data_IF_089587878205
#
_entry.id   IF_089587878205
#
_cell.length_a   1.000
_cell.length_b   1.000
_cell.length_c   1.000
_cell.angle_alpha   90.00
_cell.angle_beta   90.00
_cell.angle_gamma   90.00
#
_symmetry.space_group_name_H-M   'P 1'
#
loop_
_entity.id
_entity.type
_entity.pdbx_description
1 polymer ?
#
# COMPACT_ATOMS: atom_id res chain seq x y z
N UNK A 1 8.04 41.21 -0.17
CA UNK A 1 7.07 40.03 -0.83
C UNK A 1 6.50 39.14 0.30
N UNK A 2 5.11 38.95 -0.22
CA UNK A 2 4.24 38.62 0.51
C UNK A 2 3.98 38.03 1.87
N UNK A 3 3.23 38.20 2.82
CA UNK A 3 2.59 37.73 3.82
C UNK A 3 2.41 36.24 4.12
N UNK A 4 3.07 35.50 4.86
CA UNK A 4 2.38 34.33 5.20
C UNK A 4 1.35 34.15 5.67
N UNK A 5 0.15 34.20 5.32
CA UNK A 5 -0.64 33.78 6.11
C UNK A 5 -0.82 32.70 7.35
N UNK A 6 -1.28 33.27 8.04
CA UNK A 6 -0.99 32.25 9.68
C UNK A 6 -2.45 31.95 9.31
N UNK A 7 -2.93 30.33 8.79
CA UNK A 7 -4.44 30.08 8.48
C UNK A 7 -4.54 29.82 10.55
N UNK A 8 -5.51 30.01 10.92
CA UNK A 8 -6.22 29.95 11.73
C UNK A 8 -6.75 28.39 11.64
N UNK A 9 -6.35 27.62 12.69
CA UNK A 9 -6.68 25.69 12.82
C UNK A 9 -8.25 26.38 13.05
N UNK A 10 -8.98 26.00 12.25
CA UNK A 10 -10.72 25.68 12.83
C UNK A 10 -10.61 24.23 13.76
N UNK A 11 -10.88 24.51 15.43
CA UNK A 11 -10.80 23.99 16.23
C UNK A 11 -11.63 22.50 16.09
N UNK A 12 -12.92 22.46 15.18
CA UNK A 12 -13.60 21.30 15.14
C UNK A 12 -13.16 20.12 14.02
N UNK A 13 -11.87 20.18 13.54
CA UNK A 13 -11.48 18.96 12.98
C UNK A 13 -10.02 18.31 13.15
N UNK A 14 -10.41 17.55 14.65
CA UNK A 14 -9.12 17.19 15.44
C UNK A 14 -8.35 15.86 14.13
N UNK A 15 -7.47 16.23 13.65
CA UNK A 15 -6.68 15.30 12.77
C UNK A 15 -6.37 14.31 13.51
N UNK A 16 -6.90 13.10 13.34
CA UNK A 16 -5.98 11.98 13.96
C UNK A 16 -4.69 10.97 12.96
N UNK A 17 -4.08 10.18 13.21
CA UNK A 17 -3.62 9.26 12.71
C UNK A 17 -4.26 8.49 11.55
N UNK A 18 -5.55 7.75 11.98
CA UNK A 18 -6.45 6.88 10.98
C UNK A 18 -7.26 7.93 10.48
N UNK A 19 -7.46 9.62 10.36
CA UNK A 19 -7.58 10.18 9.52
C UNK A 19 -6.67 10.12 7.83
N UNK A 20 -5.26 10.26 8.73
CA UNK A 20 -4.54 9.68 7.13
C UNK A 20 -4.15 8.82 6.11
N UNK A 21 -4.51 7.58 7.35
CA UNK A 21 -4.72 6.21 6.83
C UNK A 21 -5.72 6.03 5.81
N UNK A 22 -7.06 6.34 6.22
CA UNK A 22 -8.13 6.82 5.28
C UNK A 22 -8.07 7.58 4.10
N UNK A 23 -6.86 8.25 4.13
CA UNK A 23 -6.46 9.19 3.01
C UNK A 23 -5.79 8.81 1.71
N UNK A 24 -4.66 8.01 2.46
CA UNK A 24 -3.91 7.16 1.54
C UNK A 24 -3.94 5.45 2.30
N UNK A 25 -5.16 4.50 1.72
CA UNK A 25 -4.93 3.46 1.58
C UNK A 25 -3.79 2.66 1.28
N UNK A 26 -3.37 1.50 1.98
CA UNK A 26 -2.62 0.71 1.50
C UNK A 26 -0.88 1.15 1.86
N UNK A 27 -0.86 2.73 1.86
CA UNK A 27 0.68 3.13 1.71
C UNK A 27 1.35 3.34 3.54
N UNK A 28 0.03 3.71 4.20
CA UNK A 28 0.59 3.68 5.69
C UNK A 28 -0.08 2.04 6.35
N UNK A 29 0.86 2.36 7.78
CA UNK A 29 0.42 1.25 8.55
C UNK A 29 0.12 2.28 9.82
N UNK A 30 -0.55 1.73 11.20
CA UNK A 30 -0.54 2.64 12.44
C UNK A 30 -0.11 1.34 13.13
N UNK A 31 1.32 1.55 14.26
CA UNK A 31 1.49 0.46 14.82
C UNK A 31 1.95 1.80 16.21
N UNK A 32 1.53 1.08 17.41
CA UNK A 32 2.02 1.95 18.64
C UNK A 32 1.55 3.33 18.60
N UNK A 33 0.22 3.43 18.04
CA UNK A 33 -0.03 5.40 17.72
C UNK A 33 0.95 6.12 16.88
N UNK A 34 1.87 5.47 16.01
CA UNK A 34 2.92 5.74 15.34
C UNK A 34 2.94 5.89 13.79
N UNK A 35 2.55 6.44 12.91
CA UNK A 35 2.17 6.16 11.11
C UNK A 35 3.31 5.73 10.50
N UNK A 36 3.29 4.28 10.14
CA UNK A 36 4.62 3.54 9.86
C UNK A 36 4.40 3.90 7.85
N UNK A 37 5.06 3.88 7.18
CA UNK A 37 5.35 3.58 6.02
C UNK A 37 5.47 2.11 5.61
N UNK A 38 4.59 1.84 4.80
CA UNK A 38 4.76 0.56 4.35
C UNK A 38 5.79 -0.28 3.21
N UNK A 39 6.22 1.15 2.63
CA UNK A 39 7.62 0.93 1.37
C UNK A 39 8.77 0.95 2.09
N UNK A 40 8.87 1.89 3.26
CA UNK A 40 10.20 2.53 3.55
C UNK A 40 10.56 2.11 4.87
N UNK A 41 9.28 1.22 5.62
CA UNK A 41 9.80 0.70 7.29
C UNK A 41 10.20 1.87 8.03
N UNK A 42 9.63 3.44 7.69
CA UNK A 42 10.04 4.66 8.83
C UNK A 42 8.59 4.68 9.16
N UNK A 43 8.92 5.31 9.90
CA UNK A 43 8.35 6.23 11.28
C UNK A 43 7.58 7.39 10.39
N UNK A 44 6.44 8.25 10.45
CA UNK A 44 6.25 9.31 9.55
C UNK A 44 5.52 10.57 10.35
N UNK A 45 6.04 11.60 10.75
CA UNK A 45 5.43 12.55 11.60
C UNK A 45 3.68 12.51 10.74
N UNK A 46 2.85 12.44 11.34
CA UNK A 46 1.57 12.31 10.77
C UNK A 46 0.67 14.10 10.95
N UNK A 47 1.23 14.73 11.98
CA UNK A 47 0.36 15.76 12.56
C UNK A 47 -0.07 16.87 11.58
N UNK A 48 1.18 16.66 10.44
CA UNK A 48 1.45 17.56 9.20
C UNK A 48 1.25 17.51 8.30
N UNK A 49 0.19 17.37 7.37
CA UNK A 49 0.03 16.91 5.96
C UNK A 49 1.29 17.34 4.89
N UNK A 50 1.56 18.22 4.87
CA UNK A 50 2.77 18.08 4.16
C UNK A 50 4.35 17.54 4.44
N UNK A 51 4.40 17.26 5.49
CA UNK A 51 5.48 16.03 6.17
C UNK A 51 5.14 14.82 5.59
N UNK A 52 3.82 14.30 5.47
CA UNK A 52 3.46 13.17 4.79
C UNK A 52 3.09 13.04 3.43
N UNK A 53 2.86 14.18 3.00
CA UNK A 53 3.11 14.41 0.98
C UNK A 53 4.29 14.34 0.57
N UNK A 54 5.07 15.43 1.43
CA UNK A 54 6.66 15.54 1.38
C UNK A 54 7.53 13.74 1.51
N UNK A 55 6.79 13.28 2.47
CA UNK A 55 7.32 11.57 2.22
C UNK A 55 6.75 10.66 1.47
N UNK A 56 5.78 10.74 0.71
CA UNK A 56 5.16 10.27 -0.75
C UNK A 56 5.93 10.68 -1.50
N UNK A 57 6.43 11.99 -1.56
CA UNK A 57 7.24 12.20 -3.06
C UNK A 57 8.61 12.33 -2.91
N UNK A 58 8.85 11.46 -1.64
CA UNK A 58 10.50 11.58 -1.55
C UNK A 58 11.02 10.46 -2.73
N UNK A 59 12.38 10.81 -2.99
CA UNK A 59 12.98 9.74 -3.94
C UNK A 59 13.30 8.19 -3.56
N UNK A 60 12.97 8.43 -2.14
CA UNK A 60 13.43 6.94 -1.25
C UNK A 60 12.05 6.07 -1.55
N UNK A 61 11.01 6.68 -1.23
CA UNK A 61 9.39 6.40 -0.84
C UNK A 61 9.12 5.66 -3.22
N UNK A 62 9.56 6.44 -3.83
CA UNK A 62 9.11 6.33 -4.90
C UNK A 62 10.57 4.93 -5.81
N UNK A 63 11.48 5.02 -5.00
CA UNK A 63 12.02 4.10 -5.68
C UNK A 63 11.22 2.28 -4.87
N UNK A 64 11.22 2.57 -3.78
CA UNK A 64 10.52 1.29 -3.20
C UNK A 64 9.02 1.02 -3.26
N UNK A 65 8.56 1.95 -3.91
CA UNK A 65 7.04 1.80 -4.22
C UNK A 65 7.17 0.65 -5.77
N UNK A 66 8.25 1.58 -6.72
CA UNK A 66 8.40 0.99 -8.35
C UNK A 66 9.14 -0.53 -7.93
N UNK A 67 9.75 -0.36 -7.07
CA UNK A 67 10.45 -2.20 -6.80
C UNK A 67 9.25 -3.09 -6.00
N UNK A 68 8.72 -3.05 -5.39
CA UNK A 68 7.86 -3.49 -4.44
C UNK A 68 6.43 -3.56 -5.33
N UNK A 69 6.10 -2.79 -6.35
CA UNK A 69 4.78 -3.17 -7.75
C UNK A 69 5.30 -4.17 -8.46
N UNK A 70 6.76 -3.88 -8.88
CA UNK A 70 7.32 -5.38 -9.57
C UNK A 70 7.33 -6.60 -9.17
N UNK A 71 7.79 -6.43 -7.29
CA UNK A 71 7.76 -8.04 -6.65
C UNK A 71 6.00 -8.40 -7.06
N UNK A 72 4.94 -7.53 -6.38
CA UNK A 72 4.01 -8.01 -7.11
C UNK A 72 3.30 -8.70 -7.88
N UNK A 73 3.64 -7.75 -8.82
CA UNK A 73 2.90 -8.71 -10.46
C UNK A 73 3.78 -9.89 -10.99
N UNK A 74 5.08 -10.08 -10.47
CA UNK A 74 5.52 -11.55 -10.10
C UNK A 74 5.13 -12.57 -9.45
N UNK A 75 4.67 -12.47 -8.81
CA UNK A 75 3.75 -12.64 -6.97
C UNK A 75 2.31 -12.91 -7.60
N UNK A 76 1.38 -11.83 -7.84
CA UNK A 76 0.01 -12.79 -8.67
C UNK A 76 -0.04 -13.41 -10.04
N UNK A 77 1.39 -13.58 -10.82
CA UNK A 77 1.59 -14.67 -11.84
C UNK A 77 1.45 -15.72 -11.50
N UNK A 78 2.75 -15.99 -10.29
CA UNK A 78 2.98 -17.28 -9.62
C UNK A 78 1.61 -17.75 -9.38
N UNK A 79 0.85 -17.12 -8.13
CA UNK A 79 -0.38 -17.49 -7.96
C UNK A 79 -1.45 -17.91 -8.70
N UNK A 80 -1.66 -17.38 -9.96
CA UNK A 80 -2.51 -17.67 -10.84
C UNK A 80 -2.00 -18.74 -11.84
N UNK A 81 -0.75 -19.20 -11.96
CA UNK A 81 0.23 -20.13 -12.18
C UNK A 81 0.16 -21.47 -11.68
N UNK A 82 -0.13 -21.48 -10.17
CA UNK A 82 -0.06 -22.31 -8.90
C UNK A 82 -2.16 -23.14 -9.01
N UNK A 83 -2.47 -21.69 -9.39
CA UNK A 83 -4.09 -22.47 -9.51
C UNK A 83 -4.58 -23.26 -10.55
N UNK A 84 -3.90 -22.84 -11.54
CA UNK A 84 -4.05 -23.44 -13.12
C UNK A 84 -3.82 -25.04 -12.82
N UNK A 85 -2.25 -24.95 -12.44
CA UNK A 85 -1.61 -26.53 -12.08
C UNK A 85 -2.29 -27.52 -11.26
N UNK A 86 -3.00 -27.34 -10.59
CA UNK A 86 -3.95 -28.02 -9.73
C UNK A 86 -5.06 -28.27 -10.42
N UNK A 87 -5.49 -27.66 -11.12
CA UNK A 87 -7.04 -28.25 -12.31
C UNK A 87 -6.74 -28.82 -13.38
N UNK A 88 -5.60 -28.86 -13.88
CA UNK A 88 -5.27 -29.47 -14.91
C UNK A 88 -4.76 -31.07 -14.75
N UNK A 89 -4.27 -31.12 -13.54
CA UNK A 89 -4.55 -33.03 -12.95
C UNK A 89 -5.04 -33.59 -13.12
N UNK A 90 -6.58 -33.20 -12.85
CA UNK A 90 -7.54 -33.96 -12.85
C UNK A 90 -8.79 -33.87 -14.18
N UNK A 91 -8.20 -33.58 -15.11
CA UNK A 91 -9.58 -33.59 -16.29
C UNK A 91 -8.57 -34.91 -17.33
N UNK A 92 -7.94 -35.97 -17.38
CA UNK A 92 -6.62 -36.71 -17.72
C UNK A 92 -6.79 -37.76 -17.27
N UNK A 93 -7.52 -38.64 -17.09
CA UNK A 93 -8.15 -40.13 -17.12
C UNK A 93 -9.91 -40.47 -16.76
N UNK A 94 -10.86 -40.42 -17.96
CA UNK A 94 -11.71 -41.45 -17.86
C UNK A 94 -11.44 -41.97 -19.51
N UNK A 95 -10.92 -42.84 -19.27
CA UNK A 95 -10.97 -44.12 -20.12
C UNK A 95 -12.44 -44.50 -20.42
N UNK A 96 -12.57 -44.72 -21.79
CA UNK A 96 -14.19 -45.70 -22.41
C UNK A 96 -14.06 -47.24 -21.53
N UNK A 97 -14.73 -47.31 -20.67
CA UNK A 97 -15.05 -48.18 -20.34
C UNK A 97 -16.43 -49.12 -21.35
N UNK A 98 -15.43 -49.82 -22.14
CA UNK A 98 -16.79 -50.47 -23.25
C UNK A 98 -17.33 -52.22 -22.73
N UNK A 99 -18.27 -52.66 -22.17
CA UNK A 99 -19.07 -53.56 -22.06
C UNK A 99 -20.41 -53.44 -22.82
#
# INVERSE_FOLDING_TARGET
>A
MSFRKRTKTNKANAITIYTRVKEHPDVFRVENSLLFCNYCDLSVEWRHKSTVDSHCLGKKHLAQKKSMKLIKTRVTDLHKNVTCRSVQICTSKNFPVNI
#
